data_IF_776261177744
#
_entry.id   IF_776261177744
#
_cell.length_a   1.000
_cell.length_b   1.000
_cell.length_c   1.000
_cell.angle_alpha   90.00
_cell.angle_beta   90.00
_cell.angle_gamma   90.00
#
_symmetry.space_group_name_H-M   'P 1'
#
loop_
_entity.id
_entity.type
_entity.pdbx_description
1 polymer ?
#
# COMPACT_ATOMS: atom_id res chain seq x y z
N UNK A 1 9.23 20.91 -0.60
CA UNK A 1 8.10 22.03 -0.89
C UNK A 1 8.35 23.12 0.18
N UNK A 2 8.74 22.67 1.55
CA UNK A 2 8.43 23.26 2.60
C UNK A 2 9.73 24.36 2.55
N UNK A 3 10.76 24.21 1.85
CA UNK A 3 11.49 25.49 1.81
C UNK A 3 11.38 26.82 0.26
N UNK A 4 10.11 26.25 -0.58
CA UNK A 4 9.81 27.80 -1.26
C UNK A 4 8.45 27.12 -1.95
N UNK A 5 7.03 27.18 -0.58
CA UNK A 5 6.00 27.25 -0.89
C UNK A 5 5.32 28.11 -1.75
N UNK A 6 5.76 29.36 -2.03
CA UNK A 6 5.33 30.08 -2.92
C UNK A 6 6.21 30.71 -4.33
N UNK A 7 6.93 29.28 -4.36
CA UNK A 7 7.35 29.65 -6.00
C UNK A 7 6.58 29.13 -7.07
N UNK A 8 6.88 29.73 -7.93
CA UNK A 8 5.80 29.63 -9.73
C UNK A 8 6.03 28.64 -9.92
N UNK A 9 7.05 27.22 -9.64
CA UNK A 9 7.26 26.06 -10.01
C UNK A 9 5.84 25.10 -8.84
N UNK A 10 6.28 25.51 -7.32
CA UNK A 10 5.42 25.03 -6.31
C UNK A 10 4.49 23.88 -7.03
N UNK A 11 3.87 24.31 -7.81
CA UNK A 11 2.42 23.61 -7.73
C UNK A 11 2.50 22.26 -8.67
N UNK A 12 3.35 22.90 -9.81
CA UNK A 12 4.09 21.50 -11.03
C UNK A 12 4.98 20.32 -9.73
N UNK A 13 5.72 21.09 -9.67
CA UNK A 13 6.24 19.89 -8.34
C UNK A 13 5.37 19.27 -7.51
N UNK A 14 4.69 19.91 -6.50
CA UNK A 14 3.39 19.22 -6.03
C UNK A 14 2.99 17.82 -6.97
N UNK A 15 2.68 18.36 -7.55
CA UNK A 15 1.70 17.38 -9.20
C UNK A 15 2.73 15.79 -8.99
N UNK A 16 3.72 16.33 -9.61
CA UNK A 16 4.79 15.72 -9.95
C UNK A 16 5.14 14.92 -8.83
N UNK A 17 5.44 14.68 -7.32
CA UNK A 17 5.69 14.40 -6.26
C UNK A 17 4.84 13.38 -6.48
N UNK A 18 3.44 14.03 -6.46
CA UNK A 18 2.50 12.68 -6.07
C UNK A 18 2.35 11.57 -7.28
N UNK A 19 2.75 12.15 -8.63
CA UNK A 19 3.14 10.76 -9.26
C UNK A 19 3.83 9.89 -9.35
N UNK A 20 5.11 10.82 -8.78
CA UNK A 20 6.79 9.85 -8.56
C UNK A 20 6.39 8.75 -7.33
N UNK A 21 5.45 9.14 -6.22
CA UNK A 21 4.89 8.58 -4.91
C UNK A 21 4.10 7.12 -5.31
N UNK A 22 2.93 7.52 -6.10
CA UNK A 22 2.42 6.48 -6.49
C UNK A 22 3.48 5.82 -7.57
N UNK A 23 4.12 5.59 -8.64
CA UNK A 23 4.95 4.99 -9.43
C UNK A 23 5.24 4.14 -8.63
N UNK A 24 6.17 4.70 -7.21
CA UNK A 24 6.89 3.72 -6.19
C UNK A 24 6.03 3.17 -4.91
N UNK A 25 4.74 3.86 -5.05
CA UNK A 25 3.25 2.37 -4.37
C UNK A 25 3.88 1.59 -5.28
N UNK A 26 3.39 1.63 -6.59
CA UNK A 26 3.03 0.75 -7.72
C UNK A 26 3.85 -0.50 -8.07
N UNK A 27 5.12 -0.30 -8.04
CA UNK A 27 6.51 -1.26 -7.54
C UNK A 27 6.84 -1.33 -6.53
N UNK A 28 6.23 -1.42 -5.12
CA UNK A 28 6.56 -2.36 -4.44
C UNK A 28 5.29 -3.00 -3.99
N UNK A 29 4.17 -3.05 -4.83
CA UNK A 29 3.05 -3.85 -5.26
C UNK A 29 3.26 -5.07 -6.03
N UNK A 30 4.36 -4.75 -7.09
CA UNK A 30 4.38 -5.56 -8.49
C UNK A 30 5.69 -6.33 -7.48
N UNK A 31 6.54 -6.12 -6.79
CA UNK A 31 7.54 -6.83 -6.13
C UNK A 31 6.53 -7.67 -5.32
N UNK A 32 5.41 -7.40 -4.34
CA UNK A 32 5.02 -7.98 -3.51
C UNK A 32 4.25 -9.04 -4.13
N UNK A 33 3.43 -8.71 -4.96
CA UNK A 33 2.91 -9.98 -6.17
C UNK A 33 3.86 -10.83 -6.91
N UNK A 34 5.33 -10.56 -6.60
CA UNK A 34 6.00 -11.74 -7.13
C UNK A 34 6.34 -12.70 -6.02
N UNK A 35 6.51 -11.51 -4.87
CA UNK A 35 6.79 -12.92 -3.50
C UNK A 35 6.02 -13.73 -3.17
N UNK A 36 4.03 -13.10 -3.49
CA UNK A 36 3.09 -14.08 -3.67
C UNK A 36 2.89 -15.20 -4.15
N UNK A 37 3.47 -14.81 -5.36
CA UNK A 37 3.53 -16.39 -6.51
C UNK A 37 4.75 -16.82 -6.75
N UNK A 38 5.14 -16.83 -5.56
CA UNK A 38 6.79 -17.74 -5.37
C UNK A 38 6.31 -18.53 -3.87
N UNK A 39 5.19 -17.99 -3.03
CA UNK A 39 5.26 -18.59 -1.57
C UNK A 39 5.90 -17.76 -0.64
N UNK A 40 6.70 -16.62 -1.21
CA UNK A 40 6.89 -15.86 0.07
C UNK A 40 6.23 -14.85 0.48
N UNK A 41 5.56 -15.15 1.39
CA UNK A 41 4.28 -14.70 1.85
C UNK A 41 4.85 -13.39 2.53
N UNK A 42 5.72 -13.36 3.87
CA UNK A 42 6.74 -12.74 4.82
C UNK A 42 7.29 -11.29 4.36
N UNK A 43 7.99 -11.67 2.54
CA UNK A 43 8.25 -10.61 1.67
C UNK A 43 7.44 -9.92 1.91
N UNK A 44 6.14 -10.84 1.12
CA UNK A 44 4.97 -9.80 0.47
C UNK A 44 4.24 -8.98 1.26
N UNK A 45 3.80 -9.72 2.69
CA UNK A 45 3.14 -8.44 3.71
C UNK A 45 4.24 -7.30 4.06
N UNK A 46 5.53 -7.83 4.02
CA UNK A 46 6.65 -6.69 4.14
C UNK A 46 6.77 -5.43 3.82
N UNK A 47 6.21 -5.77 2.18
CA UNK A 47 6.05 -4.96 0.88
C UNK A 47 5.07 -4.39 0.79
N UNK A 48 3.69 -4.83 1.34
CA UNK A 48 2.48 -4.09 1.15
C UNK A 48 3.02 -2.78 2.57
N UNK A 49 2.99 -3.66 3.67
CA UNK A 49 3.17 -3.33 5.23
C UNK A 49 3.76 -1.69 4.68
N UNK A 50 5.31 -1.43 4.06
CA UNK A 50 5.84 -0.40 3.51
C UNK A 50 5.14 0.60 2.69
N UNK A 51 4.10 0.18 2.29
CA UNK A 51 3.46 1.14 1.39
C UNK A 51 2.44 2.01 1.52
N UNK A 52 1.86 1.22 3.03
CA UNK A 52 1.06 1.81 4.13
C UNK A 52 1.73 2.84 4.98
N UNK A 53 2.81 2.70 5.55
CA UNK A 53 3.86 3.43 5.99
C UNK A 53 4.08 4.28 5.32
N UNK A 54 4.45 4.33 4.22
CA UNK A 54 4.97 5.59 3.14
C UNK A 54 4.25 6.08 2.55
N UNK A 55 3.32 5.43 1.93
CA UNK A 55 2.75 5.92 0.64
C UNK A 55 1.10 5.76 0.92
N UNK A 56 0.41 6.52 2.42
CA UNK A 56 -0.53 6.66 3.00
C UNK A 56 -2.01 7.12 1.93
N UNK A 57 -1.10 8.15 0.89
CA UNK A 57 -2.01 8.82 0.63
C UNK A 57 -2.15 8.58 -0.84
N UNK A 58 -1.69 7.39 -1.32
CA UNK A 58 -1.83 6.72 -2.71
C UNK A 58 -2.77 5.78 -3.09
N UNK A 59 -3.84 6.01 -3.76
CA UNK A 59 -4.83 5.17 -4.26
C UNK A 59 -4.68 3.56 -3.99
N UNK A 60 -3.22 3.17 -3.62
CA UNK A 60 -2.59 1.82 -3.96
C UNK A 60 -2.60 1.47 -2.45
N UNK A 61 -3.11 1.74 -1.97
CA UNK A 61 -3.08 1.13 -0.26
C UNK A 61 -4.07 0.46 -0.26
N UNK A 62 -5.32 0.45 -0.94
CA UNK A 62 -6.19 -0.67 -0.72
C UNK A 62 -5.53 -1.85 -1.00
N UNK A 63 -5.07 -1.91 -2.19
CA UNK A 63 -4.02 -2.91 -3.13
C UNK A 63 -2.83 -3.59 -1.92
N UNK A 64 -2.38 -2.45 -0.97
CA UNK A 64 -1.04 -3.13 -0.34
C UNK A 64 -2.27 -4.10 1.03
N UNK A 65 -2.84 -2.98 1.48
CA UNK A 65 -3.60 -4.45 2.36
C UNK A 65 -4.41 -5.27 2.36
N UNK A 66 -4.56 -5.79 0.72
CA UNK A 66 -5.58 -6.85 0.27
C UNK A 66 -4.08 -8.15 -0.01
N UNK A 67 -2.98 -7.73 -0.40
CA UNK A 67 -1.59 -8.41 -0.35
C UNK A 67 -1.49 -8.92 1.32
N UNK A 68 -1.77 -7.74 2.13
CA UNK A 68 -0.99 -8.16 4.00
C UNK A 68 -2.37 -9.20 4.38
N UNK A 69 -3.26 -8.92 3.88
CA UNK A 69 -3.99 -9.77 4.63
C UNK A 69 -4.30 -11.24 3.88
N UNK A 70 -3.67 -11.16 2.70
CA UNK A 70 -3.72 -12.95 2.11
C UNK A 70 -2.47 -13.18 2.62
N UNK A 71 -1.21 -12.90 2.35
CA UNK A 71 -0.28 -12.69 3.45
C UNK A 71 0.14 -13.15 4.43
N UNK A 72 -1.15 -12.75 5.75
CA UNK A 72 -1.27 -13.14 6.93
C UNK A 72 -1.81 -14.73 7.04
N UNK A 73 -2.96 -14.66 6.21
CA UNK A 73 -4.10 -16.27 6.12
C UNK A 73 -2.94 -16.76 5.72
N UNK A 74 -1.82 -17.13 4.73
CA UNK A 74 -1.18 -17.58 4.34
C UNK A 74 -0.44 -18.23 4.91
N UNK A 75 0.42 -17.44 6.01
CA UNK A 75 1.08 -17.92 7.49
C UNK A 75 0.40 -18.14 8.54
N UNK A 76 -0.70 -18.62 8.71
CA UNK A 76 -1.75 -18.53 9.59
C UNK A 76 -1.54 -17.37 10.91
N UNK A 77 -1.02 -16.61 10.46
CA UNK A 77 -0.95 -15.05 11.32
C UNK A 77 -2.50 -14.88 11.64
N UNK A 78 -3.69 -14.84 11.89
CA UNK A 78 -5.33 -14.76 12.42
C UNK A 78 -4.79 -13.37 12.99
N UNK A 79 -4.35 -13.06 13.86
CA UNK A 79 -4.59 -11.90 14.52
C UNK A 79 -4.01 -10.48 13.55
N UNK A 80 -3.08 -10.73 12.67
CA UNK A 80 -2.64 -9.75 11.81
C UNK A 80 -3.26 -10.07 10.58
N UNK A 81 -4.07 -11.16 10.34
CA UNK A 81 -4.90 -10.74 9.34
C UNK A 81 -6.08 -10.00 9.81
N UNK A 82 -7.03 -10.18 10.98
CA UNK A 82 -7.90 -9.59 11.46
C UNK A 82 -7.67 -8.46 11.46
N UNK A 83 -6.77 -7.67 12.20
CA UNK A 83 -6.55 -6.26 12.32
C UNK A 83 -6.53 -5.67 11.24
N UNK A 84 -5.88 -6.23 10.14
CA UNK A 84 -5.17 -6.02 8.67
C UNK A 84 -6.62 -5.67 7.61
N UNK A 85 -7.72 -6.43 8.09
CA UNK A 85 -8.91 -6.51 7.38
C UNK A 85 -9.93 -5.55 8.13
N UNK A 86 -10.12 -5.63 9.35
CA UNK A 86 -10.70 -4.49 10.13
C UNK A 86 -10.18 -3.21 9.71
N UNK A 87 -9.20 -2.63 9.49
CA UNK A 87 -8.38 -1.45 8.81
C UNK A 87 -8.14 -1.26 7.44
N UNK A 88 -8.80 -2.36 6.18
CA UNK A 88 -9.17 -2.61 5.37
C UNK A 88 -10.65 -2.09 5.10
N UNK A 89 -11.64 -2.99 5.94
CA UNK A 89 -12.90 -2.59 5.84
C UNK A 89 -13.53 -1.24 6.19
N UNK A 90 -12.37 -0.18 7.28
CA UNK A 90 -12.50 0.68 7.73
C UNK A 90 -12.47 2.30 6.71
N UNK A 91 -11.33 1.71 6.04
CA UNK A 91 -11.04 3.03 4.96
C UNK A 91 -11.44 2.24 3.91
N UNK A 92 -11.74 1.34 3.27
CA UNK A 92 -12.49 0.88 2.37
C UNK A 92 -13.19 -0.20 2.00
N UNK A 93 -14.75 0.49 2.71
CA UNK A 93 -15.82 -0.33 2.92
C UNK A 93 -16.40 -0.62 1.75
N UNK A 94 -16.03 -0.13 0.25
CA UNK A 94 -16.91 -0.71 -0.66
C UNK A 94 -15.77 -1.65 -1.88
N UNK A 95 -14.50 -1.84 -0.76
CA UNK A 95 -13.85 -3.30 -1.25
C UNK A 95 -14.89 -4.41 -1.75
N UNK A 96 -14.31 -4.73 -3.13
CA UNK A 96 -15.07 -5.99 -3.90
C UNK A 96 -15.17 -7.02 -3.35
N UNK A 97 -13.38 -7.14 -3.05
CA UNK A 97 -12.78 -8.87 -2.67
C UNK A 97 -13.09 -9.20 -0.74
N UNK A 98 -13.78 -8.69 -0.14
CA UNK A 98 -14.19 -8.91 1.59
C UNK A 98 -15.49 -8.70 1.51
N UNK A 99 -16.31 -8.30 0.51
CA UNK A 99 -18.26 -8.46 0.52
C UNK A 99 -18.75 -9.59 1.16
#
# INVERSE_FOLDING_TARGET
LNSYPQSRYADDAKKRMVAIKDKLARHELLVADYYMRRGAFLAAANRGKYVVEFYRDSPLVEQALEIMVESYDRLGLDKLKTDTEQVLLLNFPQNARFR
#
